data_IF_443954358044
#
_entry.id   IF_443954358044
#
_cell.length_a   1.000
_cell.length_b   1.000
_cell.length_c   1.000
_cell.angle_alpha   90.00
_cell.angle_beta   90.00
_cell.angle_gamma   90.00
#
_symmetry.space_group_name_H-M   'P 1'
#
loop_
_entity.id
_entity.type
_entity.pdbx_description
1 polymer ?
#
# COMPACT_ATOMS: atom_id res chain seq x y z
N UNK A 1 -6.07 -16.46 9.35
CA UNK A 1 -6.56 -15.58 8.16
C UNK A 1 -5.90 -15.69 6.96
N UNK A 2 -6.52 -16.05 5.54
CA UNK A 2 -5.88 -16.48 4.23
C UNK A 2 -6.70 -15.00 3.64
N UNK A 3 -6.47 -14.48 2.22
CA UNK A 3 -6.85 -13.89 1.36
C UNK A 3 -6.66 -14.20 0.25
N UNK A 4 -7.98 -14.36 -0.74
CA UNK A 4 -7.18 -14.74 -1.95
C UNK A 4 -7.42 -13.82 -2.78
N UNK A 5 -7.13 -14.23 -4.69
CA UNK A 5 -6.58 -13.53 -5.60
C UNK A 5 -7.92 -13.20 -5.92
N UNK A 6 -8.57 -11.85 -6.24
CA UNK A 6 -10.15 -11.77 -6.94
C UNK A 6 -11.04 -11.09 -5.89
N UNK A 7 -10.79 -11.42 -4.35
CA UNK A 7 -11.91 -11.44 -3.46
C UNK A 7 -11.75 -9.92 -2.93
N UNK A 8 -12.40 -9.50 -2.68
CA UNK A 8 -12.76 -8.43 -1.22
C UNK A 8 -12.81 -8.61 -0.10
N UNK A 9 -12.24 -8.23 0.74
CA UNK A 9 -12.38 -9.14 2.54
C UNK A 9 -12.43 -7.73 2.96
N UNK A 10 -13.59 -7.82 4.05
CA UNK A 10 -14.23 -6.48 4.73
C UNK A 10 -13.55 -6.59 6.37
N UNK A 11 -12.60 -5.71 7.29
CA UNK A 11 -12.27 -5.78 8.27
C UNK A 11 -13.26 -5.05 9.04
N UNK A 12 -14.20 -5.35 10.01
CA UNK A 12 -15.65 -4.61 10.69
C UNK A 12 -14.75 -5.13 12.04
N UNK A 13 -15.47 -3.81 12.72
CA UNK A 13 -15.19 -3.78 14.41
C UNK A 13 -15.24 -2.44 14.29
N UNK A 14 -15.47 -1.92 15.87
CA UNK A 14 -15.84 -1.08 16.89
C UNK A 14 -14.33 -0.20 16.75
N UNK A 15 -14.74 1.47 17.02
CA UNK A 15 -13.43 2.12 16.89
C UNK A 15 -12.14 1.30 18.07
N UNK A 16 -11.28 1.48 18.01
CA UNK A 16 -10.35 1.21 19.00
C UNK A 16 -10.01 -0.45 19.08
N UNK A 17 -10.73 -1.08 17.80
CA UNK A 17 -10.36 -2.53 17.73
C UNK A 17 -9.55 -3.14 17.55
N UNK A 18 -8.92 -2.40 17.33
CA UNK A 18 -7.27 -2.70 16.24
C UNK A 18 -7.23 -2.76 14.82
N UNK A 19 -8.29 -2.25 14.11
CA UNK A 19 -8.28 -2.47 12.87
C UNK A 19 -7.63 -1.98 11.69
N UNK A 20 -7.13 -0.57 12.12
CA UNK A 20 -6.19 -0.07 11.76
C UNK A 20 -4.46 -0.77 12.20
N UNK A 21 -4.32 -0.49 13.08
CA UNK A 21 -3.15 -1.50 13.54
C UNK A 21 -3.07 -3.17 12.99
N UNK A 22 -4.33 -3.97 12.67
CA UNK A 22 -3.59 -4.86 12.03
C UNK A 22 -3.44 -4.58 10.47
N UNK A 23 -4.30 -3.62 9.97
CA UNK A 23 -3.60 -3.31 8.55
C UNK A 23 -2.21 -2.29 8.20
N UNK A 24 -1.73 -2.01 9.71
CA UNK A 24 0.23 -1.22 9.86
C UNK A 24 0.72 -2.89 9.74
N UNK A 25 0.57 -3.71 10.72
CA UNK A 25 0.98 -5.03 10.36
C UNK A 25 1.59 -5.50 9.26
N UNK A 26 0.19 -6.14 8.89
CA UNK A 26 0.28 -6.63 7.59
C UNK A 26 0.90 -5.88 6.54
N UNK A 27 0.69 -4.50 5.92
CA UNK A 27 1.35 -3.80 5.08
C UNK A 27 2.73 -3.49 5.77
N UNK A 28 3.38 -4.16 6.98
CA UNK A 28 4.92 -3.99 7.11
C UNK A 28 5.38 -2.40 7.67
N UNK A 29 4.07 -2.03 8.37
CA UNK A 29 4.10 -0.44 8.30
C UNK A 29 4.11 0.14 10.00
N UNK A 30 3.87 -1.27 10.68
CA UNK A 30 3.80 -1.30 12.47
C UNK A 30 5.51 -0.91 12.69
N UNK A 31 5.11 0.15 13.55
CA UNK A 31 6.68 0.61 14.82
C UNK A 31 6.45 -0.31 15.61
N UNK A 32 6.09 -1.05 16.15
CA UNK A 32 5.98 -2.07 17.92
C UNK A 32 6.46 -3.63 17.02
N UNK A 33 6.96 -3.91 18.59
CA UNK A 33 7.11 -5.67 18.44
C UNK A 33 5.83 -5.82 17.65
N UNK A 34 5.86 -6.97 17.27
CA UNK A 34 4.94 -7.91 16.41
C UNK A 34 5.30 -9.39 16.56
N UNK A 35 4.37 -10.16 16.45
CA UNK A 35 4.94 -11.39 16.35
C UNK A 35 3.88 -12.42 15.94
N UNK A 36 4.13 -13.66 15.36
CA UNK A 36 3.92 -14.19 14.46
C UNK A 36 3.98 -14.52 13.02
N UNK A 37 3.20 -15.01 12.03
CA UNK A 37 4.11 -15.48 10.74
C UNK A 37 2.81 -14.94 9.02
N UNK A 38 3.32 -14.17 8.55
CA UNK A 38 2.81 -13.52 7.57
C UNK A 38 3.20 -14.25 6.00
N UNK A 39 2.78 -14.57 5.10
CA UNK A 39 3.06 -15.25 4.06
C UNK A 39 2.31 -14.58 3.15
N UNK A 40 3.04 -14.88 1.59
CA UNK A 40 2.63 -14.25 0.79
C UNK A 40 2.60 -15.37 -0.50
N UNK A 41 1.93 -15.99 -1.18
CA UNK A 41 1.56 -16.83 -2.01
C UNK A 41 2.76 -18.51 -1.52
N UNK A 42 2.46 -18.68 -1.12
CA UNK A 42 3.10 -19.50 0.43
C UNK A 42 4.67 -19.58 1.03
N UNK A 43 5.55 -18.24 0.49
CA UNK A 43 6.51 -17.59 1.30
C UNK A 43 6.49 -16.74 2.57
N UNK A 44 7.32 -16.90 3.55
CA UNK A 44 7.42 -16.49 4.89
C UNK A 44 7.81 -14.90 4.25
N UNK A 45 7.23 -14.05 4.67
CA UNK A 45 7.62 -12.65 4.10
C UNK A 45 8.02 -11.62 5.02
N UNK A 46 9.36 -10.96 4.97
CA UNK A 46 9.98 -9.61 5.75
C UNK A 46 8.95 -8.53 5.60
N UNK A 47 9.05 -7.80 6.68
CA UNK A 47 8.61 -6.26 6.82
C UNK A 47 8.44 -5.39 5.47
N UNK A 48 10.23 -5.67 4.60
CA UNK A 48 10.48 -5.10 3.77
C UNK A 48 9.47 -5.81 2.38
N UNK A 49 9.31 -7.11 2.51
CA UNK A 49 9.11 -7.59 1.45
C UNK A 49 7.58 -7.08 0.87
N UNK A 50 6.29 -7.47 2.29
CA UNK A 50 5.27 -6.92 2.41
C UNK A 50 5.01 -5.54 2.34
N UNK A 51 5.95 -3.89 2.61
CA UNK A 51 6.13 -2.87 1.85
C UNK A 51 6.44 -2.78 0.66
N UNK A 52 7.08 -3.58 -0.33
CA UNK A 52 7.17 -3.56 -2.03
C UNK A 52 6.22 -4.60 -2.31
N UNK A 53 5.68 -5.63 -1.70
CA UNK A 53 4.35 -6.09 -2.59
C UNK A 53 2.87 -5.55 -2.31
N UNK A 54 2.58 -5.04 -1.31
CA UNK A 54 1.15 -4.11 -0.82
C UNK A 54 1.34 -2.81 -1.24
N UNK A 55 0.22 -2.20 -1.24
CA UNK A 55 -0.65 -1.26 -1.42
C UNK A 55 -1.23 -0.49 -0.55
N UNK A 56 -0.52 0.75 0.19
CA UNK A 56 -1.25 0.83 1.27
C UNK A 56 -2.20 1.90 0.95
N UNK A 57 -3.30 2.58 1.29
CA UNK A 57 -4.12 3.73 1.46
C UNK A 57 -4.50 4.35 2.82
N UNK A 58 -4.00 5.86 2.97
CA UNK A 58 -4.41 6.21 4.16
C UNK A 58 -5.74 6.56 4.90
N UNK A 59 -5.98 6.86 5.99
CA UNK A 59 -7.43 6.71 6.63
C UNK A 59 -7.35 8.60 6.06
N UNK A 60 -6.57 9.26 5.71
CA UNK A 60 -6.82 10.59 5.38
C UNK A 60 -5.62 10.65 4.31
N UNK A 61 -5.91 11.49 2.95
CA UNK A 61 -5.17 11.83 2.00
C UNK A 61 -4.32 12.79 1.93
N UNK A 62 -3.36 13.18 1.85
CA UNK A 62 -2.00 14.19 1.87
C UNK A 62 -1.65 14.27 0.47
N UNK A 63 -2.31 15.48 -0.39
CA UNK A 63 -2.07 15.48 -1.58
C UNK A 63 -1.63 17.22 -1.34
N UNK A 64 -1.23 17.56 -2.52
CA UNK A 64 -0.82 18.95 -2.52
C UNK A 64 -1.92 20.30 -3.18
N UNK A 65 -2.31 21.14 -2.59
CA UNK A 65 -3.13 21.49 -2.66
C UNK A 65 -3.49 22.37 -4.19
N UNK A 66 -2.14 23.11 -4.28
CA UNK A 66 -1.91 23.18 -5.76
C UNK A 66 -1.91 22.20 -6.83
N UNK A 67 -1.90 21.54 -6.90
CA UNK A 67 -1.96 20.66 -7.71
C UNK A 67 -2.73 20.13 -8.59
N UNK A 68 -3.40 20.27 -9.67
CA UNK A 68 -4.39 19.01 -10.46
C UNK A 68 -4.06 17.92 -10.09
N UNK A 69 -5.07 16.89 -10.36
CA UNK A 69 -5.05 15.31 -10.77
C UNK A 69 -3.98 15.00 -11.60
N UNK A 70 -4.37 15.78 -12.50
CA UNK A 70 -2.89 14.84 -13.62
C UNK A 70 -1.62 15.38 -13.10
N UNK A 71 -1.31 16.10 -12.34
CA UNK A 71 0.14 16.41 -11.94
C UNK A 71 0.40 15.91 -11.08
N UNK A 72 -0.49 15.70 -9.69
CA UNK A 72 -0.37 14.98 -8.80
C UNK A 72 0.33 13.51 -9.24
N UNK A 73 -0.87 12.64 -10.13
CA UNK A 73 -0.31 11.49 -10.61
C UNK A 73 0.96 11.04 -11.30
N UNK A 74 1.15 12.53 -12.22
CA UNK A 74 2.57 12.46 -13.38
C UNK A 74 3.46 12.91 -12.47
N UNK A 75 3.33 13.26 -11.45
CA UNK A 75 4.95 13.54 -10.70
C UNK A 75 4.46 12.44 -9.88
N UNK A 76 4.00 11.39 -9.02
CA UNK A 76 3.75 10.49 -8.62
C UNK A 76 4.35 9.21 -9.20
N UNK A 77 4.02 9.27 -10.72
CA UNK A 77 4.49 7.92 -11.53
C UNK A 77 6.00 8.61 -11.70
N UNK A 78 7.02 9.69 -12.10
CA UNK A 78 8.20 10.09 -12.15
C UNK A 78 8.87 9.40 -11.01
N UNK A 79 8.30 9.59 -9.90
CA UNK A 79 8.79 9.33 -8.65
C UNK A 79 9.06 7.58 -8.57
N UNK A 80 8.01 6.73 -8.62
CA UNK A 80 7.60 5.47 -8.16
C UNK A 80 7.95 4.51 -9.57
N UNK A 81 8.14 4.87 -10.70
CA UNK A 81 8.02 3.86 -12.17
C UNK A 81 10.03 3.85 -12.04
N UNK A 82 10.36 2.45 -12.79
CA UNK A 82 11.42 2.30 -12.69
C UNK A 82 12.19 3.43 -14.14
N UNK A 83 13.75 3.72 -13.97
CA UNK A 83 14.14 5.01 -15.36
C UNK A 83 14.13 4.22 -16.75
N UNK A 84 13.32 2.98 -16.74
CA UNK A 84 13.03 2.81 -18.06
C UNK A 84 11.87 3.51 -19.45
N UNK A 85 11.04 3.44 -17.92
CA UNK A 85 9.52 4.40 -18.77
C UNK A 85 10.10 5.69 -19.24
N UNK A 86 9.89 5.95 -20.37
CA UNK A 86 9.71 6.98 -21.16
C UNK A 86 8.63 8.28 -20.63
N UNK A 87 9.23 9.47 -20.72
CA UNK A 87 8.38 10.41 -20.24
C UNK A 87 6.86 10.23 -21.44
N UNK A 88 6.97 9.48 -22.28
CA UNK A 88 5.74 9.38 -23.22
C UNK A 88 5.05 8.45 -22.85
N UNK A 89 5.52 7.10 -22.23
CA UNK A 89 4.63 6.48 -21.59
C UNK A 89 3.70 7.38 -20.16
N UNK A 90 4.20 8.17 -19.64
CA UNK A 90 3.07 9.05 -18.17
C UNK A 90 2.53 10.05 -18.98
N UNK A 91 2.37 10.07 -19.93
CA UNK A 91 1.34 11.37 -20.76
C UNK A 91 0.49 10.79 -21.32
N UNK A 92 0.45 9.17 -21.59
CA UNK A 92 -0.89 8.34 -22.65
C UNK A 92 -2.02 9.12 -22.24
N UNK A 93 -2.86 10.04 -23.27
CA UNK A 93 -3.94 10.42 -22.80
C UNK A 93 -4.83 8.88 -23.31
#
# INVERSE_FOLDING_TARGET
MTFETGELTALVGTSGSGKTSLLDVISGRSTGVTTGVISYNGQQCTREMMRQKSSYVLQADRLLPTLTVRETLTYMAYLKLPGHFKPSDIDKK
#
